data_IF_606967809047
#
_entry.id   IF_606967809047
#
_cell.length_a   1.000
_cell.length_b   1.000
_cell.length_c   1.000
_cell.angle_alpha   90.00
_cell.angle_beta   90.00
_cell.angle_gamma   90.00
#
_symmetry.space_group_name_H-M   'P 1'
#
loop_
_entity.id
_entity.type
_entity.pdbx_description
1 polymer ?
#
# COMPACT_ATOMS: atom_id res chain seq x y z
N UNK A 1 9.39 -13.89 -2.68
CA UNK A 1 8.81 -13.26 -3.73
C UNK A 1 7.93 -12.67 -3.55
N UNK A 2 7.60 -11.38 -4.30
CA UNK A 2 6.52 -10.68 -4.51
C UNK A 2 5.24 -11.07 -4.65
N UNK A 3 4.18 -10.54 -4.64
CA UNK A 3 2.74 -11.15 -4.63
C UNK A 3 2.62 -10.90 -6.59
N UNK A 4 3.17 -9.78 -6.89
CA UNK A 4 2.80 -9.29 -8.24
C UNK A 4 3.71 -10.01 -9.06
N UNK A 5 5.11 -10.58 -8.73
CA UNK A 5 5.06 -11.55 -9.79
C UNK A 5 4.51 -12.69 -10.23
N UNK A 6 3.55 -13.36 -8.76
CA UNK A 6 3.22 -14.86 -8.80
C UNK A 6 1.52 -14.77 -8.56
N UNK A 7 1.02 -13.24 -9.57
CA UNK A 7 -0.34 -13.64 -9.27
C UNK A 7 -0.20 -12.96 -10.93
N UNK A 8 -1.71 -12.48 -11.25
CA UNK A 8 -2.12 -12.43 -12.61
C UNK A 8 -4.09 -11.86 -11.81
N UNK A 9 -4.45 -11.13 -13.17
CA UNK A 9 -5.96 -10.78 -12.83
C UNK A 9 -6.56 -10.31 -11.49
N UNK A 10 -5.12 -8.93 -11.22
CA UNK A 10 -5.16 -8.14 -10.03
C UNK A 10 -6.61 -7.56 -9.91
N UNK A 11 -7.65 -7.15 -9.14
CA UNK A 11 -8.51 -6.28 -9.15
C UNK A 11 -8.77 -5.99 -7.93
N UNK A 12 -9.59 -4.61 -7.89
CA UNK A 12 -9.90 -4.23 -6.67
C UNK A 12 -11.83 -3.62 -7.03
N UNK A 13 -12.19 -4.14 -5.46
CA UNK A 13 -13.62 -4.17 -5.81
C UNK A 13 -14.22 -3.56 -4.43
N UNK A 14 -14.96 -2.50 -4.48
CA UNK A 14 -15.88 -2.35 -3.26
C UNK A 14 -16.73 -3.02 -2.81
N UNK A 15 -17.14 -3.59 -2.09
CA UNK A 15 -18.25 -3.91 -1.40
C UNK A 15 -18.52 -3.76 -0.16
N UNK A 16 -19.87 -3.57 0.38
CA UNK A 16 -20.39 -3.44 1.88
C UNK A 16 -19.03 -2.32 2.44
N UNK A 17 -18.87 -1.33 1.03
CA UNK A 17 -18.09 0.13 1.92
C UNK A 17 -16.57 -0.68 2.59
N UNK A 18 -15.98 -1.83 1.87
CA UNK A 18 -14.90 -2.23 2.57
C UNK A 18 -13.89 -2.62 0.48
N UNK A 19 -12.68 -2.54 0.50
CA UNK A 19 -12.00 -2.49 -0.63
C UNK A 19 -10.98 -4.38 -0.28
N UNK A 20 -11.68 -4.83 -1.61
CA UNK A 20 -11.57 -6.17 -1.57
C UNK A 20 -10.22 -6.54 -2.88
N UNK A 21 -9.42 -7.04 -2.59
CA UNK A 21 -8.32 -7.12 -3.88
C UNK A 21 -8.13 -8.59 -3.75
N UNK A 22 -8.70 -8.74 -5.28
CA UNK A 22 -9.35 -10.14 -5.89
C UNK A 22 -7.24 -10.68 -6.78
N UNK A 23 -7.62 -11.67 -7.02
CA UNK A 23 -6.37 -11.95 -8.04
C UNK A 23 -5.84 -13.50 -8.21
N UNK A 24 -5.66 -14.29 -9.62
CA UNK A 24 -5.35 -15.07 -9.53
C UNK A 24 -3.86 -15.56 -9.36
N UNK A 25 -3.50 -16.61 -7.74
CA UNK A 25 -1.88 -16.45 -7.58
C UNK A 25 -1.62 -18.20 -7.77
N UNK A 26 -0.52 -18.64 -8.25
CA UNK A 26 -0.20 -19.24 -8.35
C UNK A 26 1.41 -20.16 -7.32
N UNK A 27 0.70 -21.19 -7.26
CA UNK A 27 1.89 -21.98 -5.75
C UNK A 27 3.17 -22.25 -6.57
N UNK A 28 4.41 -23.08 -5.67
CA UNK A 28 4.94 -23.40 -6.13
C UNK A 28 5.55 -24.78 -6.73
N UNK A 29 4.32 -25.49 -6.65
CA UNK A 29 4.17 -26.30 -7.50
C UNK A 29 3.14 -26.06 -9.03
N UNK A 30 3.13 -25.04 -9.40
CA UNK A 30 2.46 -24.36 -10.39
C UNK A 30 1.17 -24.51 -10.65
N UNK A 31 0.11 -24.99 -9.65
CA UNK A 31 -1.04 -24.81 -9.30
C UNK A 31 -1.94 -23.40 -9.18
N UNK A 32 -2.93 -22.72 -9.94
CA UNK A 32 -3.09 -21.87 -9.98
C UNK A 32 -4.81 -21.31 -9.03
N UNK A 33 -4.77 -20.09 -7.94
CA UNK A 33 -6.00 -20.12 -7.10
C UNK A 33 -6.53 -18.87 -7.12
N UNK A 34 -7.54 -18.73 -7.19
CA UNK A 34 -8.50 -17.56 -7.21
C UNK A 34 -8.50 -17.15 -5.43
N UNK A 35 -7.78 -16.41 -5.01
CA UNK A 35 -7.70 -15.36 -3.59
C UNK A 35 -7.88 -13.85 -3.71
N UNK A 36 -8.26 -13.90 -2.55
CA UNK A 36 -8.76 -12.79 -2.21
C UNK A 36 -8.49 -12.35 -0.48
N UNK A 37 -8.74 -10.65 -0.86
CA UNK A 37 -7.82 -10.12 0.42
C UNK A 37 -8.96 -9.19 1.25
N UNK A 38 -9.54 -8.91 2.33
CA UNK A 38 -10.01 -7.64 2.33
C UNK A 38 -8.96 -6.86 2.96
N UNK A 39 -8.36 -5.64 1.97
CA UNK A 39 -7.55 -4.48 2.42
C UNK A 39 -7.88 -3.93 4.05
N UNK A 40 -8.99 -3.32 4.28
CA UNK A 40 -9.58 -2.65 5.29
C UNK A 40 -8.81 -3.93 6.88
N UNK A 41 -8.42 -5.12 6.70
CA UNK A 41 -8.30 -5.15 7.96
C UNK A 41 -7.03 -4.96 8.77
N UNK A 42 -6.15 -4.34 7.59
CA UNK A 42 -4.65 -4.19 8.07
C UNK A 42 -4.42 -2.81 6.97
N UNK A 43 -4.93 -2.21 6.49
CA UNK A 43 -5.03 -0.59 6.14
C UNK A 43 -6.11 -0.01 6.46
N UNK A 44 -5.12 1.36 7.51
CA UNK A 44 -6.14 2.17 8.11
C UNK A 44 -5.66 3.79 7.02
N UNK A 45 -6.34 4.95 7.57
CA UNK A 45 -5.85 5.88 6.67
C UNK A 45 -5.87 6.65 8.51
N UNK A 46 -4.44 7.55 8.75
CA UNK A 46 -4.68 8.13 9.92
C UNK A 46 -3.56 9.65 9.00
N UNK A 47 -4.44 10.63 9.50
CA UNK A 47 -4.64 11.90 8.71
C UNK A 47 -4.25 12.38 7.52
N UNK A 48 -4.79 11.77 6.89
CA UNK A 48 -4.90 11.46 5.31
C UNK A 48 -3.39 10.99 5.10
N UNK A 49 -3.01 9.90 5.28
CA UNK A 49 -1.99 8.83 5.37
C UNK A 49 -2.48 7.52 5.23
N UNK A 50 -2.04 6.55 4.64
CA UNK A 50 -2.30 5.01 4.34
C UNK A 50 -1.50 4.93 5.64
N UNK A 51 -1.88 3.98 6.48
CA UNK A 51 -1.11 3.22 7.63
C UNK A 51 -1.17 1.74 7.77
N UNK A 52 -0.56 1.11 8.81
CA UNK A 52 -1.22 -0.06 9.20
C UNK A 52 -2.40 -0.10 10.24
N UNK A 53 -3.73 -0.81 10.04
CA UNK A 53 -4.35 -0.08 10.56
C UNK A 53 -5.91 -0.72 10.22
N UNK A 54 -7.30 0.07 10.00
CA UNK A 54 -7.91 -0.69 9.43
C UNK A 54 -9.47 0.16 9.09
N UNK A 55 -10.01 -0.27 8.23
CA UNK A 55 -11.21 0.59 7.55
C UNK A 55 -10.51 1.66 6.94
N UNK A 56 -9.54 2.20 6.13
CA UNK A 56 -9.54 2.95 4.98
C UNK A 56 -10.54 3.61 4.06
N UNK A 57 -11.25 2.51 3.69
CA UNK A 57 -12.11 2.74 2.56
C UNK A 57 -13.28 3.63 3.01
N UNK A 58 -13.67 4.03 4.47
CA UNK A 58 -14.48 4.84 5.07
C UNK A 58 -14.34 5.93 5.16
N UNK A 59 -12.84 6.34 4.95
CA UNK A 59 -12.45 7.87 4.58
C UNK A 59 -11.77 8.10 3.55
N UNK A 60 -12.03 7.15 2.36
CA UNK A 60 -11.17 7.07 0.85
C UNK A 60 -12.06 7.23 0.03
N UNK A 61 -11.89 7.93 -1.08
CA UNK A 61 -12.07 8.19 -2.07
C UNK A 61 -11.09 8.21 -3.36
N UNK A 62 -12.13 7.65 -5.00
CA UNK A 62 -11.29 7.33 -5.91
C UNK A 62 -9.72 6.63 -5.48
N UNK A 63 -10.40 5.23 -4.92
CA UNK A 63 -9.80 4.53 -4.72
C UNK A 63 -9.25 2.80 -6.13
N UNK A 64 -8.32 3.24 -6.35
CA UNK A 64 -7.69 2.99 -7.54
C UNK A 64 -6.79 1.70 -7.57
N UNK A 65 -6.08 0.80 -8.52
CA UNK A 65 -4.86 0.18 -8.77
C UNK A 65 -4.05 0.63 -9.30
N UNK A 66 -2.89 0.95 -9.78
CA UNK A 66 -1.79 1.51 -10.40
C UNK A 66 -0.43 1.02 -10.50
N UNK A 67 -0.01 0.49 -11.87
CA UNK A 67 0.60 -0.19 -12.14
C UNK A 67 2.06 0.06 -12.60
N UNK A 68 3.26 0.29 -11.60
CA UNK A 68 4.48 0.61 -12.26
C UNK A 68 5.20 -0.16 -12.77
N UNK A 69 5.37 -0.48 -14.18
CA UNK A 69 5.90 -1.69 -14.18
C UNK A 69 5.32 -2.89 -13.66
N UNK A 70 5.50 -3.42 -12.33
CA UNK A 70 4.97 -4.80 -12.03
C UNK A 70 4.82 -4.67 -10.84
N UNK A 71 4.70 -3.29 -10.43
CA UNK A 71 4.50 -3.09 -8.59
C UNK A 71 3.48 -2.22 -8.54
N UNK A 72 2.46 -2.89 -8.02
CA UNK A 72 1.08 -2.83 -7.70
C UNK A 72 1.05 -1.83 -7.02
N UNK A 73 0.17 -0.52 -7.26
CA UNK A 73 0.11 0.18 -6.42
C UNK A 73 -1.06 0.96 -5.79
N UNK A 74 -1.51 1.07 -4.63
CA UNK A 74 -3.06 1.38 -4.23
C UNK A 74 -2.93 2.69 -4.12
N UNK A 75 -3.86 3.51 -4.88
CA UNK A 75 -4.03 4.90 -4.64
C UNK A 75 -5.50 5.32 -4.11
N UNK A 76 -5.21 5.94 -3.57
CA UNK A 76 -6.77 6.59 -3.03
C UNK A 76 -6.96 8.48 -2.56
N UNK A 77 -7.52 9.38 -2.76
CA UNK A 77 -7.81 10.38 -1.94
C UNK A 77 -7.80 10.00 -0.46
N UNK A 78 -7.48 10.59 0.07
CA UNK A 78 -7.91 10.08 2.11
C UNK A 78 -8.13 11.61 2.65
N UNK A 79 -9.01 11.38 3.65
CA UNK A 79 -9.52 12.25 4.18
C UNK A 79 -8.41 12.26 5.55
N UNK A 80 -8.09 14.07 5.74
CA UNK A 80 -7.58 14.08 6.82
C UNK A 80 -8.65 14.47 8.26
N UNK A 81 -7.91 14.33 9.06
CA UNK A 81 -8.73 14.56 10.89
C UNK A 81 -9.50 16.07 10.92
N UNK A 82 -9.13 16.99 9.61
CA UNK A 82 -9.71 18.23 9.58
C UNK A 82 -11.18 18.14 8.92
N UNK A 83 -11.46 16.58 8.13
CA UNK A 83 -12.51 16.48 7.60
C UNK A 83 -12.70 16.76 5.96
N UNK A 84 -11.66 17.73 5.61
CA UNK A 84 -11.26 18.13 4.21
C UNK A 84 -10.18 16.79 3.91
N UNK A 85 -10.09 16.33 2.39
CA UNK A 85 -9.90 15.62 2.15
C UNK A 85 -8.21 15.84 1.35
N UNK A 86 -6.64 15.33 1.15
CA UNK A 86 -5.48 15.72 1.28
C UNK A 86 -5.62 16.08 -0.44
N UNK A 87 -4.88 17.22 -0.70
CA UNK A 87 -4.47 18.15 -2.22
C UNK A 87 -3.58 16.77 -2.82
N UNK A 88 -3.61 15.80 -2.16
CA UNK A 88 -2.56 14.91 -3.13
C UNK A 88 -3.28 13.45 -3.14
N UNK A 89 -2.91 13.46 -3.79
CA UNK A 89 -3.18 11.00 -4.23
C UNK A 89 -2.13 10.21 -3.11
N UNK A 90 -2.80 10.00 -1.97
CA UNK A 90 -1.63 8.80 -1.65
C UNK A 90 -1.59 7.29 -2.41
N UNK A 91 -0.30 7.04 -2.06
CA UNK A 91 0.04 5.42 -2.65
C UNK A 91 1.00 5.04 -1.89
N UNK A 92 0.50 3.93 -1.99
CA UNK A 92 1.42 2.59 -0.98
C UNK A 92 1.90 1.22 -1.93
N UNK A 93 2.48 1.01 -1.99
CA UNK A 93 3.13 -0.67 -2.95
C UNK A 93 2.73 -1.19 -1.97
N UNK A 94 1.85 -2.17 -2.41
CA UNK A 94 1.02 -3.43 -2.00
C UNK A 94 1.88 -4.52 -1.98
N UNK A 95 3.13 -4.80 -2.57
CA UNK A 95 4.05 -5.91 -2.46
C UNK A 95 4.80 -5.68 -1.23
N UNK A 96 5.28 -4.31 -0.49
CA UNK A 96 5.19 -4.23 0.75
C UNK A 96 4.43 -4.80 1.92
N UNK A 97 2.94 -4.49 1.31
CA UNK A 97 2.22 -5.14 2.55
C UNK A 97 1.28 -6.50 2.17
N UNK A 98 1.49 -7.49 0.98
CA UNK A 98 0.82 -8.38 0.49
C UNK A 98 2.01 -9.46 0.04
N UNK A 99 1.79 -10.83 0.82
CA UNK A 99 2.59 -11.99 0.04
C UNK A 99 2.21 -12.62 -0.05
N UNK A 100 2.81 -13.63 -1.18
CA UNK A 100 2.33 -14.81 -1.43
C UNK A 100 3.41 -15.92 -1.02
N UNK A 101 2.70 -16.67 -0.04
CA UNK A 101 3.22 -17.99 0.97
C UNK A 101 2.40 -18.97 0.35
N UNK A 102 2.81 -19.76 -1.30
CA UNK A 102 2.43 -20.82 -1.52
C UNK A 102 1.33 -20.85 -2.35
N UNK A 103 0.83 -19.72 -2.42
CA UNK A 103 -0.79 -19.71 -3.44
C UNK A 103 -1.46 -19.59 -1.96
N UNK A 104 -1.50 -19.93 -0.81
CA UNK A 104 -2.22 -20.21 0.18
C UNK A 104 -2.63 -19.59 1.29
N UNK A 105 -1.21 -18.45 1.41
CA UNK A 105 -1.44 -17.63 2.82
C UNK A 105 -0.80 -16.03 2.12
N UNK A 106 -1.86 -15.25 2.31
CA UNK A 106 -1.92 -13.69 2.18
C UNK A 106 -0.97 -12.62 3.63
N UNK A 107 0.38 -13.28 3.77
CA UNK A 107 0.72 -12.48 4.86
C UNK A 107 0.85 -11.05 4.59
N UNK A 108 0.39 -10.71 5.31
CA UNK A 108 1.12 -8.83 5.52
C UNK A 108 2.09 -8.76 5.96
N UNK A 109 3.65 -8.98 5.63
CA UNK A 109 4.22 -8.80 5.32
C UNK A 109 4.60 -7.43 6.14
N UNK A 110 5.32 -7.14 7.32
CA UNK A 110 5.66 -6.09 8.21
C UNK A 110 7.07 -5.31 7.40
N UNK A 111 6.85 -4.69 6.26
CA UNK A 111 8.20 -3.62 5.94
C UNK A 111 8.15 -2.81 6.46
N UNK A 112 9.33 -1.99 7.19
CA UNK A 112 9.57 -1.27 7.69
C UNK A 112 8.52 0.53 7.07
N UNK A 113 8.28 0.98 8.09
CA UNK A 113 7.82 2.20 8.37
C UNK A 113 8.59 2.48 7.62
N UNK A 114 8.13 3.48 6.54
CA UNK A 114 8.75 4.77 5.52
C UNK A 114 8.40 5.90 6.30
N UNK A 115 8.30 6.32 7.52
CA UNK A 115 8.96 7.82 8.03
C UNK A 115 9.56 8.61 6.98
N UNK A 116 9.09 9.40 6.83
CA UNK A 116 9.23 10.94 5.90
C UNK A 116 10.52 10.85 5.37
N UNK A 117 10.36 10.36 4.10
CA UNK A 117 11.56 11.02 3.05
C UNK A 117 12.03 12.95 3.17
N UNK A 118 12.47 13.24 4.46
CA UNK A 118 12.75 14.79 4.66
C UNK A 118 14.29 14.72 5.22
N UNK A 119 15.15 13.55 5.36
CA UNK A 119 16.34 13.29 5.71
C UNK A 119 17.35 13.58 5.36
N UNK A 120 17.25 13.52 3.96
CA UNK A 120 18.21 13.40 2.41
C UNK A 120 18.95 15.09 2.12
N UNK A 121 18.63 16.53 3.38
CA UNK A 121 18.95 17.46 3.17
C UNK A 121 19.53 18.04 4.36
N UNK A 122 20.24 17.08 5.24
CA UNK A 122 20.89 17.82 6.18
C UNK A 122 22.45 16.95 7.08
N UNK A 123 23.01 16.44 5.87
CA UNK A 123 24.23 16.31 5.87
C UNK A 123 25.40 16.98 4.94
N UNK A 124 24.67 17.98 4.08
CA UNK A 124 25.66 19.01 3.52
C UNK A 124 25.55 20.36 3.66
N UNK A 125 25.11 20.89 4.03
CA UNK A 125 25.12 22.23 4.94
C UNK A 125 25.65 22.57 5.78
N UNK A 126 26.63 22.26 6.36
CA UNK A 126 27.73 22.87 7.47
C UNK A 126 28.90 23.22 7.30
N UNK A 127 28.99 23.13 5.71
CA UNK A 127 30.93 23.44 6.25
C UNK A 127 31.06 24.79 5.37
N UNK A 128 29.76 25.61 5.88
CA UNK A 128 30.35 27.00 5.66
C UNK A 128 29.54 27.83 6.91
N UNK A 129 30.26 28.01 8.20
CA UNK A 129 30.44 29.13 9.10
C UNK A 129 31.80 29.44 10.15
N UNK A 130 33.07 29.39 8.96
CA UNK A 130 34.13 30.28 10.10
C UNK A 130 34.09 31.07 11.08
N UNK A 131 34.57 31.23 12.39
CA UNK A 131 35.88 31.41 12.84
C UNK A 131 36.24 30.91 13.74
N UNK A 132 37.22 30.76 14.41
CA UNK A 132 38.51 31.87 14.54
C UNK A 132 39.75 30.97 14.26
#
# INVERSE_FOLDING_TARGET
MSFSQSSCNIKLENRDGKTFLSREAESESGNVRYTEIELDERIGNHEGFFELGSNFTQTARNVYLESDGHVPYLKAELQMGSGNYRDRIESINLDEYIGNDNGVNNRFALLHSHASVLDELNEGLLQLLVPL
#
